data_IF_678008659652
#
_entry.id   IF_678008659652
#
_cell.length_a   1.000
_cell.length_b   1.000
_cell.length_c   1.000
_cell.angle_alpha   90.00
_cell.angle_beta   90.00
_cell.angle_gamma   90.00
#
_symmetry.space_group_name_H-M   'P 1'
#
loop_
_entity.id
_entity.type
_entity.pdbx_description
1 polymer ?
#
# COMPACT_ATOMS: atom_id res chain seq x y z
N UNK A 1 18.98 4.30 -12.00
CA UNK A 1 18.29 2.96 -12.63
C UNK A 1 16.81 3.77 -12.14
N UNK A 2 15.29 3.34 -13.23
CA UNK A 2 14.26 3.81 -13.14
C UNK A 2 13.76 3.27 -11.51
N UNK A 3 13.46 4.44 -10.97
CA UNK A 3 13.06 4.55 -9.32
C UNK A 3 11.63 3.58 -9.59
N UNK A 4 10.74 4.15 -10.62
CA UNK A 4 9.02 4.05 -10.79
C UNK A 4 9.36 2.28 -11.90
N UNK A 5 8.15 1.65 -11.85
CA UNK A 5 7.56 0.61 -12.48
C UNK A 5 6.30 0.17 -12.44
N UNK A 6 5.11 0.45 -13.50
CA UNK A 6 3.82 -0.29 -13.41
C UNK A 6 4.16 -1.44 -13.67
N UNK A 7 3.37 -2.47 -13.14
CA UNK A 7 3.09 -3.81 -13.11
C UNK A 7 1.57 -4.05 -13.37
N UNK A 8 0.89 -3.59 -13.39
CA UNK A 8 -0.61 -3.51 -13.67
C UNK A 8 -1.33 -2.14 -13.81
N UNK A 9 -2.18 -2.16 -14.41
CA UNK A 9 -3.34 -0.83 -14.18
C UNK A 9 -3.44 -0.35 -12.56
N UNK A 10 -3.31 -1.44 -11.37
CA UNK A 10 -3.81 -1.61 -10.46
C UNK A 10 -2.25 -1.83 -9.47
N UNK A 11 -1.19 -1.87 -10.14
CA UNK A 11 -0.39 -2.18 -9.41
C UNK A 11 1.00 -1.42 -9.78
N UNK A 12 1.86 -0.57 -9.09
CA UNK A 12 2.79 0.06 -8.87
C UNK A 12 3.86 0.08 -8.14
N UNK A 13 4.81 0.55 -8.32
CA UNK A 13 6.07 0.63 -7.39
C UNK A 13 7.01 1.78 -7.43
N UNK A 14 7.75 2.35 -6.52
CA UNK A 14 8.81 2.83 -6.57
C UNK A 14 10.21 1.81 -5.77
N UNK A 15 10.99 1.94 -6.15
CA UNK A 15 12.36 2.41 -4.95
C UNK A 15 12.73 2.97 -4.98
N UNK A 16 13.05 3.55 -3.37
CA UNK A 16 13.33 4.60 -2.48
C UNK A 16 14.46 4.27 -1.80
N UNK A 17 15.70 5.15 -2.52
CA UNK A 17 16.91 4.80 -2.18
C UNK A 17 17.88 5.82 -1.54
N UNK A 18 18.72 5.88 -0.80
CA UNK A 18 19.39 6.83 -0.30
C UNK A 18 20.66 6.58 -0.56
N UNK A 19 21.44 6.91 -1.24
CA UNK A 19 22.98 6.72 -1.78
C UNK A 19 23.94 6.96 -0.61
N UNK A 20 23.44 7.65 0.44
CA UNK A 20 24.22 8.00 1.37
C UNK A 20 24.28 6.96 2.70
N UNK A 21 23.10 5.49 2.30
CA UNK A 21 22.87 4.94 3.60
C UNK A 21 23.53 3.59 2.89
N UNK A 22 23.61 2.64 3.86
CA UNK A 22 24.42 1.57 3.87
C UNK A 22 23.39 0.37 4.09
N UNK A 23 22.19 0.83 4.73
CA UNK A 23 20.94 -0.21 4.44
C UNK A 23 20.43 -0.43 2.52
N UNK A 24 20.05 -1.60 2.53
CA UNK A 24 19.01 -0.98 1.47
C UNK A 24 17.50 -0.61 1.20
N UNK A 25 17.65 0.07 0.15
CA UNK A 25 16.53 1.42 -0.05
C UNK A 25 15.14 0.55 0.18
N UNK A 26 13.62 1.04 0.33
CA UNK A 26 12.63 0.51 0.59
C UNK A 26 11.80 0.74 -1.01
N UNK A 27 11.67 -0.40 -1.06
CA UNK A 27 10.43 -0.85 -2.26
C UNK A 27 8.91 -0.15 -1.49
N UNK A 28 8.65 1.19 -1.95
CA UNK A 28 6.68 1.34 -1.71
C UNK A 28 5.85 0.73 -3.38
N UNK A 29 5.34 -0.60 -3.12
CA UNK A 29 4.39 -0.61 -4.01
C UNK A 29 2.70 0.03 -3.33
N UNK A 30 2.30 0.44 -4.19
CA UNK A 30 1.18 1.26 -4.44
C UNK A 30 -0.17 0.19 -5.42
N UNK A 31 -1.11 -0.32 -4.41
CA UNK A 31 -2.19 -0.90 -4.99
C UNK A 31 -3.40 -0.01 -4.85
N UNK A 32 -4.03 -0.01 -5.90
CA UNK A 32 -5.42 0.60 -6.13
C UNK A 32 -6.85 -0.54 -6.16
N UNK A 33 -7.33 -0.59 -5.67
CA UNK A 33 -9.29 -1.49 -6.00
C UNK A 33 -8.45 -2.76 -6.02
N UNK A 34 -7.53 -3.43 -4.65
CA UNK A 34 -7.17 -4.57 -4.96
C UNK A 34 -8.41 -5.81 -4.66
N UNK A 35 -7.95 -6.21 -6.14
CA UNK A 35 -9.31 -7.64 -6.33
C UNK A 35 -8.28 -8.99 -6.37
N UNK A 36 -8.93 -10.31 -6.61
CA UNK A 36 -8.33 -11.38 -6.76
C UNK A 36 -6.81 -11.36 -7.02
N UNK A 37 -6.25 -10.45 -8.09
CA UNK A 37 -5.10 -10.39 -8.92
C UNK A 37 -4.40 -9.85 -8.35
N UNK A 38 -4.52 -8.60 -7.65
CA UNK A 38 -3.42 -7.76 -6.20
C UNK A 38 -3.34 -8.77 -5.27
N UNK A 39 -4.23 -9.44 -4.97
CA UNK A 39 -4.11 -9.79 -3.56
C UNK A 39 -3.33 -11.56 -3.97
N UNK A 40 -3.31 -11.95 -5.26
CA UNK A 40 -2.78 -12.86 -5.25
C UNK A 40 -1.16 -12.78 -5.65
N UNK A 41 -1.04 -11.22 -6.01
CA UNK A 41 0.39 -10.90 -6.68
C UNK A 41 1.13 -10.90 -5.06
N UNK A 42 0.50 -10.47 -4.00
CA UNK A 42 0.82 -10.03 -2.59
C UNK A 42 1.24 -11.62 -2.21
N UNK A 43 0.19 -12.35 -2.57
CA UNK A 43 0.76 -14.00 -1.70
C UNK A 43 1.60 -14.43 -2.20
N UNK A 44 1.99 -14.48 -3.48
CA UNK A 44 3.06 -14.82 -4.35
C UNK A 44 4.62 -14.02 -3.69
N UNK A 45 4.62 -13.12 -3.48
CA UNK A 45 5.95 -12.02 -3.46
C UNK A 45 6.29 -11.74 -2.15
N UNK A 46 5.21 -11.75 -0.83
CA UNK A 46 5.76 -11.54 -0.01
C UNK A 46 5.02 -12.15 1.66
N UNK A 47 4.85 -13.39 1.08
CA UNK A 47 4.34 -14.12 2.07
C UNK A 47 3.99 -13.67 3.32
N UNK A 48 2.87 -13.02 2.57
CA UNK A 48 1.47 -12.79 3.96
C UNK A 48 0.86 -13.61 5.02
N UNK A 49 0.54 -13.67 6.06
CA UNK A 49 -0.79 -13.98 6.32
C UNK A 49 -1.89 -14.24 5.42
N UNK A 50 -2.44 -14.96 5.25
CA UNK A 50 -3.97 -15.22 4.70
C UNK A 50 -5.12 -14.57 5.10
N UNK A 51 -5.27 -14.27 6.42
CA UNK A 51 -5.84 -13.56 7.13
C UNK A 51 -5.73 -12.26 6.76
N UNK A 52 -5.14 -11.46 6.92
CA UNK A 52 -4.22 -10.01 6.49
C UNK A 52 -4.79 -9.95 5.10
N UNK A 53 -4.45 -10.44 4.45
CA UNK A 53 -4.47 -10.80 2.78
C UNK A 53 -5.99 -10.50 2.60
N UNK A 54 -6.81 -11.27 3.01
CA UNK A 54 -8.06 -11.19 2.39
C UNK A 54 -8.98 -9.63 3.41
N UNK A 55 -8.32 -9.13 4.57
CA UNK A 55 -8.91 -7.76 4.71
C UNK A 55 -8.39 -6.69 3.90
N UNK A 56 -7.67 -6.63 3.00
CA UNK A 56 -7.17 -5.77 1.83
C UNK A 56 -7.95 -5.77 0.71
N UNK A 57 -8.82 -7.07 0.97
CA UNK A 57 -9.76 -6.77 -0.65
C UNK A 57 -10.79 -5.94 -0.65
N UNK A 58 -10.72 -5.49 -1.60
CA UNK A 58 -11.52 -4.41 -2.04
C UNK A 58 -13.18 -4.67 -2.02
N UNK A 59 -13.57 -5.37 -1.70
CA UNK A 59 -14.67 -6.29 -1.69
C UNK A 59 -15.29 -6.03 0.04
N UNK A 60 -13.83 -5.82 0.70
CA UNK A 60 -14.26 -5.53 2.15
C UNK A 60 -14.68 -4.00 2.41
N UNK A 61 -15.88 -3.66 3.55
CA UNK A 61 -15.57 -2.32 3.25
C UNK A 61 -15.67 -1.69 4.67
N UNK A 62 -14.80 -0.70 5.05
CA UNK A 62 -14.58 -0.52 6.22
C UNK A 62 -14.41 -1.02 7.53
N UNK A 63 -12.86 -1.66 7.47
CA UNK A 63 -12.54 -2.31 8.26
C UNK A 63 -12.46 -1.78 9.78
N UNK A 64 -12.84 -2.06 11.04
CA UNK A 64 -12.01 -0.90 12.23
C UNK A 64 -10.29 -0.95 11.79
N UNK A 65 -10.05 -0.03 12.24
CA UNK A 65 -8.48 0.20 12.08
C UNK A 65 -7.93 -0.62 13.32
N UNK A 66 -6.57 -1.50 12.48
CA UNK A 66 -5.76 -2.29 13.20
C UNK A 66 -4.19 -1.94 13.74
N UNK A 67 -3.48 -2.40 14.47
CA UNK A 67 -2.22 -2.38 14.33
C UNK A 67 -1.48 -3.79 14.66
N UNK A 68 -1.44 -4.80 13.84
CA UNK A 68 -0.52 -5.60 14.32
C UNK A 68 0.75 -5.91 13.92
N UNK A 69 1.67 -6.76 14.78
CA UNK A 69 3.09 -7.03 14.58
C UNK A 69 3.11 -7.97 14.37
N UNK A 70 3.87 -8.57 13.21
CA UNK A 70 4.27 -10.00 13.05
C UNK A 70 5.64 -10.18 12.84
N UNK A 71 6.06 -11.31 12.54
CA UNK A 71 7.47 -11.57 12.80
C UNK A 71 8.50 -11.09 11.67
N UNK A 72 7.47 -10.55 10.55
CA UNK A 72 8.63 -10.34 9.34
C UNK A 72 8.15 -9.03 8.94
N UNK A 73 6.80 -8.51 9.52
CA UNK A 73 6.15 -7.37 8.87
C UNK A 73 5.14 -6.75 9.83
N UNK A 74 5.12 -4.95 10.11
CA UNK A 74 3.35 -4.58 10.29
C UNK A 74 2.59 -4.65 9.54
N UNK A 75 1.38 -4.95 10.10
CA UNK A 75 -0.04 -4.54 8.89
C UNK A 75 -0.47 -3.73 9.74
N UNK A 76 -1.59 -3.11 9.03
CA UNK A 76 -1.77 -1.81 9.35
C UNK A 76 -2.99 -1.57 8.93
N UNK A 77 -3.90 -1.16 9.29
CA UNK A 77 -5.59 -0.58 8.65
C UNK A 77 -5.67 0.87 8.91
N UNK A 78 -5.42 1.97 8.61
CA UNK A 78 -5.54 3.32 9.17
C UNK A 78 -6.78 3.90 7.94
N UNK A 79 -7.30 4.49 8.87
CA UNK A 79 -8.47 5.51 8.28
C UNK A 79 -7.72 7.24 8.42
N UNK A 80 -8.14 7.81 7.45
CA UNK A 80 -8.16 9.64 7.03
C UNK A 80 -8.99 9.90 6.58
N UNK A 81 -9.37 11.12 6.74
CA UNK A 81 -10.37 12.00 6.40
C UNK A 81 -9.83 12.52 5.00
N UNK A 82 -11.35 11.94 4.09
CA UNK A 82 -11.47 12.20 2.57
C UNK A 82 -12.61 13.38 2.50
N UNK A 83 -12.72 14.01 1.20
CA UNK A 83 -13.59 14.93 0.73
C UNK A 83 -14.26 13.90 -0.70
N UNK A 84 -15.39 13.66 -0.28
CA UNK A 84 -16.45 12.76 -1.15
C UNK A 84 -17.76 13.78 -1.08
N UNK A 85 -17.89 14.56 -2.90
CA UNK A 85 -19.73 15.35 -2.46
C UNK A 85 -19.61 15.88 -1.56
N UNK A 86 -18.76 17.05 -0.71
CA UNK A 86 -19.23 17.76 0.38
C UNK A 86 -19.23 17.30 1.23
N UNK A 87 -18.98 15.89 1.49
CA UNK A 87 -18.82 15.14 2.60
C UNK A 87 -17.44 14.86 3.19
N UNK A 88 -17.23 14.86 4.41
CA UNK A 88 -15.94 14.08 5.48
C UNK A 88 -16.27 12.65 5.51
N UNK A 89 -15.38 11.72 4.33
CA UNK A 89 -15.50 10.49 5.02
C UNK A 89 -14.38 10.14 5.15
N UNK A 90 -14.59 8.85 5.50
CA UNK A 90 -13.05 8.18 5.75
C UNK A 90 -12.50 6.93 4.97
N UNK A 91 -11.32 7.51 4.16
CA UNK A 91 -10.40 6.94 3.25
C UNK A 91 -9.56 5.94 4.04
N UNK A 92 -9.70 4.67 3.93
CA UNK A 92 -8.98 3.00 4.16
C UNK A 92 -7.52 3.57 3.46
N UNK A 93 -6.44 2.82 4.43
CA UNK A 93 -5.19 2.79 3.73
C UNK A 93 -5.04 1.40 4.62
N UNK A 94 -4.77 0.38 4.00
CA UNK A 94 -3.93 -0.48 4.22
C UNK A 94 -2.51 -0.62 4.00
N UNK A 95 -1.56 -1.46 5.29
CA UNK A 95 0.02 -0.96 5.35
C UNK A 95 0.17 -2.34 5.35
N UNK A 96 1.22 -2.94 4.15
CA UNK A 96 2.43 -3.70 5.16
C UNK A 96 3.46 -2.93 5.22
N UNK A 97 4.44 -3.03 5.83
CA UNK A 97 5.66 -2.73 6.26
C UNK A 97 6.76 -3.79 6.69
N UNK A 98 7.83 -3.52 6.03
CA UNK A 98 8.69 -4.57 6.27
C UNK A 98 9.95 -4.22 6.10
N UNK A 99 11.15 -4.38 6.01
CA UNK A 99 12.62 -4.06 6.30
C UNK A 99 12.66 -3.57 5.20
N UNK A 100 12.67 -3.76 3.72
CA UNK A 100 13.31 -2.99 2.44
C UNK A 100 11.28 -3.17 1.51
N UNK A 101 10.23 -2.74 2.06
CA UNK A 101 9.06 -2.74 1.55
C UNK A 101 8.06 -1.99 2.19
N UNK A 102 7.09 -1.32 1.30
CA UNK A 102 6.01 -0.39 2.25
C UNK A 102 5.25 -0.70 1.06
N UNK A 103 4.21 -1.45 1.27
CA UNK A 103 2.80 -1.60 0.92
C UNK A 103 1.75 -1.10 1.21
N UNK A 104 1.28 -0.38 0.40
CA UNK A 104 0.06 0.65 0.29
C UNK A 104 -1.18 0.08 -0.80
N UNK A 105 -2.16 -0.40 0.11
CA UNK A 105 -3.22 -0.55 -0.75
C UNK A 105 -4.26 0.20 -0.30
N UNK A 106 -5.48 1.12 -1.30
CA UNK A 106 -6.52 1.91 -1.48
C UNK A 106 -7.55 1.30 -1.62
N UNK A 107 -8.87 1.96 -1.75
CA UNK A 107 -10.05 1.90 -2.77
C UNK A 107 -9.53 3.02 -3.80
N UNK A 108 -8.97 3.68 -3.44
CA UNK A 108 -8.48 4.98 -4.77
C UNK A 108 -9.45 6.18 -4.51
N UNK A 109 -9.79 6.14 -3.34
CA UNK A 109 -11.22 7.12 -2.76
C UNK A 109 -9.87 8.36 -2.15
N UNK A 110 -8.44 8.41 -2.11
CA UNK A 110 -7.82 8.86 -1.35
C UNK A 110 -6.78 9.69 -2.09
N UNK A 111 -7.07 10.57 -2.91
CA UNK A 111 -6.25 11.33 -3.97
C UNK A 111 -4.68 11.97 -3.17
N UNK A 112 -4.92 12.14 -2.08
CA UNK A 112 -3.58 12.66 -1.06
C UNK A 112 -2.27 11.49 -1.46
N UNK A 113 -2.87 10.40 -0.98
CA UNK A 113 -1.90 9.18 -1.22
C UNK A 113 -1.66 8.86 -3.09
N UNK A 114 -2.23 8.70 -3.97
CA UNK A 114 -1.94 9.10 -5.08
C UNK A 114 -0.66 10.21 -5.69
N UNK A 115 -1.02 11.32 -4.84
CA UNK A 115 -0.49 12.31 -5.32
C UNK A 115 1.45 12.55 -4.53
N UNK A 116 1.36 11.86 -3.25
CA UNK A 116 2.52 11.08 -2.73
C UNK A 116 3.32 10.24 -3.42
N UNK A 117 2.50 9.28 -4.05
CA UNK A 117 3.36 8.30 -4.58
C UNK A 117 3.75 8.86 -5.70
N UNK A 118 2.86 9.76 -6.53
CA UNK A 118 3.25 10.30 -7.77
C UNK A 118 4.48 12.00 -7.19
N UNK A 119 4.64 11.79 -6.55
CA UNK A 119 6.32 12.77 -5.86
C UNK A 119 7.13 12.31 -5.75
N UNK A 120 7.16 10.87 -5.18
CA UNK A 120 7.84 10.11 -5.80
C UNK A 120 8.66 9.13 -6.86
N UNK A 121 7.64 9.78 -7.58
CA UNK A 121 7.86 8.83 -8.93
C UNK A 121 8.63 10.21 -9.89
N UNK A 122 8.96 11.10 -9.33
CA UNK A 122 9.81 12.77 -10.50
C UNK A 122 10.78 12.25 -9.80
N UNK A 123 10.85 12.07 -8.60
CA UNK A 123 12.45 12.50 -8.01
C UNK A 123 13.34 10.80 -8.45
#
# INVERSE_FOLDING_TARGET
MKSYKKISEKIEYIDIDNPRNKSEGVRWVNIINAGKVEINYLRKNYNFDLSHLRLTAASFVAQRPIVFKGPSYLFLILHFPTLEDDKIIAGEIDFFVGHEFLITISNNNLPSLNNFFNLGKKD
#
